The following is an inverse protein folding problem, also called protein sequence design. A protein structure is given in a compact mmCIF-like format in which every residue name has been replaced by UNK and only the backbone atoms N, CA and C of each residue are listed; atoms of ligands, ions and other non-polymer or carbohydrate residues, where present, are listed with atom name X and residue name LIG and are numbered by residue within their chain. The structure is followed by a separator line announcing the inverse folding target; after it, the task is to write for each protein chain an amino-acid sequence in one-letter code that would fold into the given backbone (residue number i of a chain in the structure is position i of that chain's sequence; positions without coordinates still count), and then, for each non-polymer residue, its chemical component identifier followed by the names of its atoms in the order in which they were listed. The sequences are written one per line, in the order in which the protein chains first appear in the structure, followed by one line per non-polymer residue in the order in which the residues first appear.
data_IF_581775173422
#
_entry.id   IF_581775173422
#
_cell.length_a   1.000
_cell.length_b   1.000
_cell.length_c   1.000
_cell.angle_alpha   90.00
_cell.angle_beta   90.00
_cell.angle_gamma   90.00
#
_symmetry.space_group_name_H-M   'P 1'
#
loop_
_entity.id
_entity.type
_entity.pdbx_description
1 polymer ?
#
# COMPACT_ATOMS: atom_id res chain seq x y z
N UNK A 1 -32.27 -2.18 5.84
CA UNK A 1 -31.07 -2.16 7.10
C UNK A 1 -29.52 -2.05 6.97
N UNK A 2 -29.58 -0.87 6.63
CA UNK A 2 -27.98 0.28 6.77
C UNK A 2 -28.05 0.99 8.32
N UNK A 3 -28.60 0.73 8.28
CA UNK A 3 -28.39 2.23 10.20
C UNK A 3 -27.81 1.88 11.30
N UNK A 4 -27.21 0.57 11.57
CA UNK A 4 -26.48 0.34 12.64
C UNK A 4 -24.97 0.06 12.06
N UNK A 5 -24.58 -0.04 11.25
CA UNK A 5 -22.84 0.20 10.86
C UNK A 5 -21.78 1.36 11.53
N UNK A 6 -21.26 0.49 11.95
CA UNK A 6 -19.66 1.44 12.79
C UNK A 6 -19.33 2.44 11.72
N UNK A 7 -18.93 3.75 12.34
CA UNK A 7 -17.64 4.10 11.35
C UNK A 7 -16.87 3.53 10.21
N UNK A 8 -15.90 2.45 11.41
CA UNK A 8 -15.23 1.73 10.55
C UNK A 8 -15.47 1.08 9.47
N UNK A 9 -16.72 0.24 9.80
CA UNK A 9 -17.54 -0.47 8.80
C UNK A 9 -18.13 0.10 7.62
N UNK A 10 -18.32 1.20 7.89
CA UNK A 10 -18.78 2.02 6.48
C UNK A 10 -17.42 2.15 5.53
N UNK A 11 -16.56 2.89 6.04
CA UNK A 11 -14.83 3.26 5.50
C UNK A 11 -14.11 2.04 4.95
N UNK A 12 -14.61 0.48 5.63
CA UNK A 12 -14.20 -0.50 5.28
C UNK A 12 -15.12 -0.87 3.63
N UNK A 13 -16.99 -0.55 3.90
CA UNK A 13 -17.45 -0.83 2.75
C UNK A 13 -17.15 0.44 1.11
N UNK A 14 -16.50 1.28 1.64
CA UNK A 14 -16.13 2.08 0.94
C UNK A 14 -14.79 2.12 0.27
N UNK A 15 -14.26 1.44 0.89
CA UNK A 15 -12.37 1.06 0.66
C UNK A 15 -12.83 -0.06 -0.47
N UNK A 16 -13.52 -1.41 -0.21
CA UNK A 16 -13.84 -2.22 -0.66
C UNK A 16 -13.98 -2.64 -2.06
N UNK A 17 -14.45 -1.28 -3.08
CA UNK A 17 -14.84 -1.64 -4.07
C UNK A 17 -13.01 -1.24 -5.48
N UNK A 18 -12.22 -0.28 -4.13
CA UNK A 18 -10.93 -0.10 -4.74
C UNK A 18 -9.79 -1.24 -4.65
N UNK A 19 -10.48 -1.81 -3.26
CA UNK A 19 -9.71 -3.33 -3.07
C UNK A 19 -9.58 -4.13 -4.47
N UNK A 20 -11.24 -4.47 -4.52
CA UNK A 20 -11.52 -5.21 -5.56
C UNK A 20 -11.16 -4.70 -7.16
N UNK A 21 -10.89 -3.88 -7.40
CA UNK A 21 -10.63 -2.71 -8.81
C UNK A 21 -8.90 -3.44 -8.85
N UNK A 22 -8.54 -3.46 -7.17
CA UNK A 22 -6.60 -3.86 -7.86
C UNK A 22 -6.62 -5.27 -7.87
N UNK A 23 -7.66 -5.92 -7.41
CA UNK A 23 -7.30 -7.38 -7.59
C UNK A 23 -7.37 -7.74 -8.95
N UNK A 24 -8.50 -6.66 -9.88
CA UNK A 24 -8.56 -7.13 -11.06
C UNK A 24 -7.32 -6.33 -11.86
N UNK A 25 -7.08 -5.37 -11.53
CA UNK A 25 -5.64 -5.04 -12.36
C UNK A 25 -5.13 -6.14 -12.27
N UNK A 26 -4.62 -6.61 -11.41
CA UNK A 26 -3.45 -8.10 -10.92
C UNK A 26 -3.87 -8.67 -11.95
N UNK A 27 -4.98 -9.44 -11.89
CA UNK A 27 -5.63 -10.12 -12.89
C UNK A 27 -5.46 -9.89 -14.00
N UNK A 28 -5.69 -8.85 -15.19
CA UNK A 28 -5.74 -8.67 -16.05
C UNK A 28 -4.01 -8.39 -16.67
N UNK A 29 -3.16 -7.85 -15.65
CA UNK A 29 -1.88 -8.23 -16.04
C UNK A 29 -1.22 -9.40 -16.15
N UNK A 30 -1.40 -10.45 -15.17
CA UNK A 30 -0.93 -12.16 -15.24
C UNK A 30 -1.72 -12.75 -16.70
N UNK A 31 -2.70 -12.43 -16.82
CA UNK A 31 -3.34 -13.10 -18.15
C UNK A 31 -2.99 -12.54 -18.98
N UNK A 32 -2.55 -11.17 -19.14
CA UNK A 32 -1.62 -10.81 -20.24
C UNK A 32 -0.20 -11.10 -21.22
N UNK A 33 0.28 -12.09 -19.92
CA UNK A 33 1.47 -13.00 -20.57
C UNK A 33 2.91 -11.71 -20.57
N UNK A 34 2.82 -11.06 -19.64
CA UNK A 34 4.03 -10.01 -19.91
C UNK A 34 5.20 -10.53 -20.20
N UNK A 35 5.69 -9.50 -21.12
CA UNK A 35 7.35 -9.82 -21.77
C UNK A 35 8.28 -9.68 -20.46
N UNK A 36 9.39 -10.59 -20.17
CA UNK A 36 10.60 -10.70 -19.46
C UNK A 36 10.66 -8.80 -19.14
N UNK A 37 10.95 -8.02 -20.40
CA UNK A 37 11.05 -6.83 -20.31
C UNK A 37 9.60 -5.58 -19.05
N UNK A 38 8.88 -5.94 -19.51
CA UNK A 38 7.70 -6.08 -18.82
C UNK A 38 7.83 -6.25 -16.83
N UNK A 39 8.11 -7.69 -17.00
CA UNK A 39 8.34 -8.10 -15.48
C UNK A 39 9.80 -7.28 -15.21
N UNK A 40 10.33 -6.76 -15.90
CA UNK A 40 11.77 -6.19 -15.02
C UNK A 40 10.95 -5.23 -14.87
N UNK A 41 10.36 -4.23 -15.58
CA UNK A 41 9.67 -2.68 -15.29
C UNK A 41 8.79 -2.87 -14.01
N UNK A 42 7.99 -4.17 -13.72
CA UNK A 42 7.07 -4.11 -13.11
C UNK A 42 7.78 -4.16 -11.37
N UNK A 43 8.28 -4.95 -11.59
CA UNK A 43 9.63 -5.80 -10.30
C UNK A 43 10.54 -4.18 -10.00
N UNK A 44 11.13 -3.93 -11.20
CA UNK A 44 12.02 -1.92 -10.30
C UNK A 44 11.06 -1.43 -9.48
N UNK A 45 9.78 -1.22 -10.00
CA UNK A 45 8.85 -0.30 -9.42
C UNK A 45 8.31 -0.83 -7.75
N UNK A 46 7.91 -2.46 -8.00
CA UNK A 46 7.47 -3.24 -6.70
C UNK A 46 8.53 -2.80 -5.73
N UNK A 47 9.91 -2.99 -6.12
CA UNK A 47 10.86 -3.11 -5.79
C UNK A 47 11.16 -1.70 -4.98
N UNK A 48 11.07 -0.65 -5.70
CA UNK A 48 11.38 0.61 -5.30
C UNK A 48 10.27 0.99 -3.80
N UNK A 49 9.06 0.46 -4.37
CA UNK A 49 8.04 0.69 -3.69
C UNK A 49 7.62 0.54 -2.11
N UNK A 50 8.25 -1.04 -2.28
CA UNK A 50 8.44 -1.46 -0.57
C UNK A 50 9.79 -1.39 0.29
N UNK A 51 10.85 -0.64 -0.65
CA UNK A 51 12.03 -0.01 -0.53
C UNK A 51 11.78 1.62 0.49
N UNK A 52 10.90 2.10 -0.41
CA UNK A 52 10.57 3.41 0.62
C UNK A 52 8.97 3.80 0.73
N UNK A 53 9.07 3.04 1.46
CA UNK A 53 7.04 2.71 2.55
C UNK A 53 6.83 4.03 2.88
N UNK A 54 5.93 4.79 2.87
CA UNK A 54 5.28 5.94 4.09
C UNK A 54 4.42 5.61 4.94
N UNK A 55 4.97 5.12 6.22
CA UNK A 55 4.73 4.62 7.29
C UNK A 55 4.45 5.85 8.16
N UNK A 56 4.93 6.73 8.39
CA UNK A 56 4.93 8.09 9.50
C UNK A 56 5.90 7.86 10.28
N UNK A 57 6.79 7.11 10.82
CA UNK A 57 8.01 6.60 11.40
C UNK A 57 9.50 7.63 11.43
N UNK A 58 9.10 8.48 9.59
CA UNK A 58 9.88 9.10 9.82
C UNK A 58 10.31 10.56 10.26
N UNK A 59 10.77 11.35 9.50
CA UNK A 59 10.87 12.63 10.29
C UNK A 59 9.49 13.86 9.26
N UNK A 60 8.85 14.74 10.39
CA UNK A 60 7.68 15.58 9.71
C UNK A 60 8.08 15.97 8.77
N UNK A 61 9.14 16.58 8.49
CA UNK A 61 9.96 17.74 8.30
C UNK A 61 10.18 17.38 6.73
N UNK A 62 9.25 18.55 5.51
CA UNK A 62 9.37 17.76 4.34
C UNK A 62 8.86 16.76 3.71
N UNK A 63 9.37 16.46 2.37
CA UNK A 63 8.84 15.07 1.57
C UNK A 63 10.12 14.33 2.07
N UNK A 64 9.39 12.86 2.86
CA UNK A 64 10.52 12.03 2.96
C UNK A 64 9.66 10.37 3.13
N UNK A 65 10.56 9.46 2.14
CA UNK A 65 9.52 8.89 2.38
C UNK A 65 10.96 7.62 2.53
N UNK A 66 11.04 6.09 3.01
CA UNK A 66 11.92 4.84 2.50
C UNK A 66 11.91 4.69 3.81
N UNK A 67 12.79 2.98 4.21
CA UNK A 67 12.54 2.70 5.15
C UNK A 67 13.95 2.78 5.98
N UNK A 68 15.32 3.85 5.80
CA UNK A 68 16.33 3.87 6.06
C UNK A 68 15.29 5.71 7.23
N UNK A 69 14.94 6.05 6.44
CA UNK A 69 14.17 7.50 7.10
C UNK A 69 12.89 6.96 8.29
N UNK A 70 12.09 5.96 7.82
CA UNK A 70 11.66 5.48 8.99
C UNK A 70 12.30 4.74 10.15
N UNK A 71 13.23 3.99 9.93
CA UNK A 71 14.01 3.51 10.59
C UNK A 71 15.10 4.47 11.49
N UNK A 72 15.26 5.48 11.02
CA UNK A 72 15.86 6.59 11.65
C UNK A 72 14.82 7.21 12.87
N UNK A 73 13.62 7.22 12.67
CA UNK A 73 12.41 7.82 12.92
C UNK A 73 12.59 6.92 14.61
N UNK A 74 12.60 5.93 13.75
CA UNK A 74 12.16 4.54 15.50
C UNK A 74 13.63 4.73 16.44
N UNK A 75 14.65 5.03 16.14
CA UNK A 75 15.75 4.61 16.76
C UNK A 75 15.95 6.43 17.41
N UNK A 76 15.73 7.49 16.73
CA UNK A 76 15.19 9.07 17.78
C UNK A 76 14.01 8.00 18.61
N UNK A 77 13.11 7.14 18.66
CA UNK A 77 12.15 7.45 19.48
C UNK A 77 13.18 6.30 20.87
N UNK A 78 13.61 5.32 20.24
CA UNK A 78 14.27 4.40 21.06
C UNK A 78 15.41 5.12 21.85
N UNK A 79 15.96 6.25 21.91
CA UNK A 79 16.56 7.22 22.91
C UNK A 79 15.17 7.53 24.71
N UNK A 80 14.23 7.15 24.23
CA UNK A 80 12.78 7.46 25.20
C UNK A 80 12.72 6.09 25.94
N UNK A 81 13.16 5.15 25.54
CA UNK A 81 12.40 3.74 25.74
C UNK A 81 12.66 3.43 27.58
N UNK A 82 13.36 4.03 28.45
CA UNK A 82 13.44 4.30 29.43
C UNK A 82 12.60 5.90 30.29
N UNK A 83 12.47 6.47 29.44
CA UNK A 83 11.25 7.78 30.06
C UNK A 83 10.35 7.77 29.59
N UNK A 84 9.50 6.43 29.92
CA UNK A 84 8.27 6.67 29.57
C UNK A 84 7.59 5.90 28.20
N UNK A 85 8.57 5.80 27.29
CA UNK A 85 7.86 5.21 26.05
C UNK A 85 6.85 3.77 26.09
N UNK A 86 5.98 3.72 25.67
CA UNK A 86 5.30 2.48 25.33
C UNK A 86 6.31 1.59 24.76
N UNK A 87 6.58 0.92 25.08
CA UNK A 87 7.36 -0.58 25.08
C UNK A 87 6.65 -1.36 24.14
N UNK A 88 5.36 -1.65 24.39
CA UNK A 88 4.31 -2.45 23.18
C UNK A 88 3.75 -1.99 22.19
N UNK A 89 3.93 -0.63 21.69
CA UNK A 89 4.12 -0.11 20.59
C UNK A 89 4.82 0.28 20.06
N UNK A 90 5.83 0.63 20.91
CA UNK A 90 7.56 0.33 20.06
C UNK A 90 7.84 -0.77 19.59
N UNK A 91 7.43 -2.40 20.45
CA UNK A 91 8.18 -3.68 19.99
C UNK A 91 7.15 -3.79 18.44
N UNK A 92 5.58 -3.46 18.47
CA UNK A 92 4.80 -3.28 17.11
C UNK A 92 5.66 -2.81 16.10
N UNK A 93 6.01 -1.83 16.32
CA UNK A 93 6.75 -0.54 15.05
C UNK A 93 7.78 -1.21 14.53
N UNK A 94 8.92 -2.05 15.17
CA UNK A 94 9.59 -2.63 15.24
C UNK A 94 9.50 -4.03 14.11
N UNK A 95 8.34 -4.33 14.45
CA UNK A 95 7.75 -5.32 13.62
C UNK A 95 7.46 -5.44 12.39
N UNK A 96 6.86 -4.32 12.27
CA UNK A 96 6.58 -3.85 10.94
C UNK A 96 7.65 -3.08 9.84
N UNK A 97 8.33 -2.57 10.98
CA UNK A 97 9.75 -2.15 9.87
C UNK A 97 10.35 -3.87 9.70
N UNK A 98 10.74 -4.80 10.07
CA UNK A 98 10.95 -6.39 9.88
C UNK A 98 10.07 -6.56 8.60
N UNK A 99 9.06 -6.44 9.01
CA UNK A 99 7.85 -6.79 7.51
C UNK A 99 8.16 -6.29 6.09
N UNK A 100 8.40 -4.95 6.61
CA UNK A 100 8.26 -3.98 5.34
C UNK A 100 9.73 -4.47 4.61
N UNK A 101 11.06 -4.61 5.19
CA UNK A 101 12.12 -4.75 5.20
C UNK A 101 12.09 -6.15 3.92
N UNK A 102 11.79 -7.09 4.65
CA UNK A 102 11.71 -8.84 4.07
C UNK A 102 10.60 -8.54 3.16
N UNK A 103 9.51 -7.57 2.53
CA UNK A 103 8.50 -8.01 1.42
C UNK A 103 9.63 -7.26 0.22
N UNK A 104 11.05 -6.11 0.71
CA UNK A 104 11.51 -5.82 -0.44
C UNK A 104 12.40 -6.95 -0.44
N UNK A 105 12.92 -7.52 0.50
CA UNK A 105 13.94 -8.55 -0.02
C UNK A 105 13.49 -9.82 -0.63
N UNK A 106 12.39 -10.30 -0.70
CA UNK A 106 11.44 -11.06 -1.40
C UNK A 106 11.21 -11.01 -2.68
N UNK A 107 11.03 -9.63 -3.05
CA UNK A 107 11.00 -8.97 -4.29
C UNK A 107 12.14 -8.41 -5.52
N UNK A 108 13.01 -8.00 -4.58
CA UNK A 108 14.34 -8.28 -4.54
C UNK A 108 15.34 -9.15 -5.35
N UNK A 109 15.32 -10.35 -4.77
CA UNK A 109 15.31 -11.69 -4.96
C UNK A 109 15.27 -12.14 -6.31
N UNK A 110 13.48 -11.86 -6.49
CA UNK A 110 12.94 -12.20 -8.01
C UNK A 110 13.36 -11.20 -9.18
N UNK A 111 13.58 -9.72 -8.49
CA UNK A 111 14.33 -9.24 -9.77
C UNK A 111 15.73 -9.31 -10.18
N UNK A 112 16.47 -9.86 -9.02
CA UNK A 112 18.23 -10.54 -9.46
C UNK A 112 18.07 -11.55 -10.29
N UNK A 113 17.04 -12.83 -9.87
CA UNK A 113 17.26 -13.73 -10.76
C UNK A 113 16.64 -13.12 -12.17
N UNK A 114 15.61 -11.96 -12.62
CA UNK A 114 14.82 -12.02 -13.89
C UNK A 114 16.48 -11.03 -14.34
N UNK A 115 17.31 -10.21 -13.57
CA UNK A 115 18.49 -9.45 -13.96
C UNK A 115 20.04 -10.56 -14.42
N UNK A 116 19.70 -11.52 -13.67
CA UNK A 116 21.01 -12.53 -13.55
C UNK A 116 21.95 -11.75 -13.31
N UNK A 117 21.83 -11.13 -12.12
CA UNK A 117 22.95 -10.38 -11.16
C UNK A 117 22.39 -9.83 -10.11
N UNK A 118 23.30 -9.23 -8.95
CA UNK A 118 22.66 -8.95 -7.62
C UNK A 118 21.94 -7.26 -7.95
N UNK A 119 21.13 -6.95 -7.34
CA UNK A 119 20.39 -5.65 -7.58
C UNK A 119 21.77 -4.19 -7.03
N UNK A 120 21.61 -3.40 -7.84
CA UNK A 120 22.26 -2.02 -7.88
C UNK A 120 21.17 -0.85 -7.59
N UNK A 121 22.01 0.10 -7.30
CA UNK A 121 21.72 1.70 -7.02
C UNK A 121 21.04 1.88 -8.13
N UNK A 122 19.64 2.64 -8.53
CA UNK A 122 19.14 2.70 -9.49
C UNK A 122 18.47 1.39 -10.14
N UNK A 123 18.33 0.43 -9.92
CA UNK A 123 17.80 -1.19 -10.48
C UNK A 123 15.92 -0.89 -9.75
N UNK A 124 16.06 -0.07 -8.62
CA UNK A 124 14.82 0.38 -7.56
C UNK A 124 14.78 1.76 -8.76
N UNK A 125 13.25 1.64 -9.08
CA UNK A 125 12.61 2.69 -9.81
C UNK A 125 11.05 3.18 -9.26
N UNK A 126 11.26 4.70 -9.19
CA UNK A 126 9.53 5.59 -8.52
C UNK A 126 9.00 5.56 -10.04
N UNK A 127 8.29 5.63 -9.95
CA UNK A 127 6.64 5.62 -10.92
C UNK A 127 6.39 6.96 -10.55
N UNK A 128 5.91 7.83 -12.00
CA UNK A 128 5.24 9.21 -11.53
C UNK A 128 3.92 8.58 -10.79
N UNK A 129 2.85 7.87 -10.99
CA UNK A 129 2.38 7.61 -9.50
C UNK A 129 2.09 7.41 -8.81
N UNK A 130 3.11 6.67 -8.28
CA UNK A 130 3.98 6.30 -7.24
C UNK A 130 4.15 7.63 -6.43
N UNK A 131 4.96 8.58 -7.03
CA UNK A 131 5.55 9.84 -6.51
C UNK A 131 4.88 10.49 -6.21
N UNK A 132 3.19 10.14 -6.90
CA UNK A 132 2.45 11.37 -6.36
C UNK A 132 1.20 10.76 -5.06
N UNK A 133 1.33 9.08 -5.03
CA UNK A 133 0.63 8.59 -3.82
C UNK A 133 1.64 8.83 -2.88
N UNK A 134 2.62 8.85 -2.82
CA UNK A 134 3.88 8.49 -1.51
C UNK A 134 3.59 9.95 -1.08
N UNK A 135 3.90 11.17 -1.92
CA UNK A 135 3.13 12.90 -1.13
C UNK A 135 1.79 12.64 -0.59
N UNK A 136 0.73 12.12 -1.38
CA UNK A 136 -0.61 12.00 -0.67
C UNK A 136 -0.57 11.47 0.56
N UNK A 137 -0.13 10.44 0.83
CA UNK A 137 0.00 9.62 2.05
C UNK A 137 1.30 9.96 2.94
N UNK A 138 2.32 11.01 2.42
CA UNK A 138 2.85 11.36 3.32
C UNK A 138 1.88 12.71 3.94
N UNK A 139 1.48 13.86 3.42
CA UNK A 139 0.96 14.61 3.99
C UNK A 139 -0.30 13.92 4.98
N UNK A 140 -1.15 12.72 4.71
CA UNK A 140 -2.11 12.26 5.74
C UNK A 140 -1.84 11.62 6.89
N UNK A 141 -0.29 10.75 6.35
CA UNK A 141 0.14 10.42 7.68
C UNK A 141 0.59 11.38 9.02
N UNK A 142 0.99 12.74 7.99
CA UNK A 142 1.59 13.43 9.39
C UNK A 142 0.39 14.63 9.32
N UNK A 143 -0.75 14.33 9.39
CA UNK A 143 -2.11 15.10 9.23
C UNK A 143 -2.21 15.35 11.04
N UNK A 144 -2.64 16.87 11.41
CA UNK A 144 -3.34 16.90 12.85
C UNK A 144 -4.44 16.18 13.67
N UNK A 145 -5.28 15.26 12.21
CA UNK A 145 -6.54 14.58 12.34
C UNK A 145 -5.94 13.11 12.55
N UNK A 146 -6.35 12.98 13.77
CA UNK A 146 -6.33 11.48 13.90
C UNK A 146 -7.20 10.20 13.49
N UNK A 147 -8.14 10.58 12.75
CA UNK A 147 -9.06 9.78 11.96
C UNK A 147 -8.68 9.90 10.67
N UNK A 148 -7.51 11.05 9.87
CA UNK A 148 -6.62 11.06 8.73
C UNK A 148 -5.91 9.85 8.79
N UNK A 149 -4.86 9.67 10.18
CA UNK A 149 -3.91 9.24 10.15
C UNK A 149 -4.14 7.38 10.27
N UNK A 150 -5.17 7.14 11.01
CA UNK A 150 -5.39 6.13 11.32
C UNK A 150 -6.51 5.82 9.99
N UNK A 151 -6.80 6.18 9.02
CA UNK A 151 -7.63 5.63 7.80
C UNK A 151 -6.65 4.96 6.84
N UNK A 152 -5.12 5.76 7.17
CA UNK A 152 -4.03 5.55 6.01
C UNK A 152 -3.87 4.12 6.41
N UNK A 153 -3.85 3.20 6.85
CA UNK A 153 -3.85 1.64 7.23
C UNK A 153 -4.68 0.98 6.25
N UNK A 154 -5.91 1.40 6.42
CA UNK A 154 -6.58 0.89 5.61
C UNK A 154 -6.58 1.28 4.32
N UNK A 155 -6.20 2.27 3.49
CA UNK A 155 -5.91 2.27 2.12
C UNK A 155 -4.93 1.20 1.74
N UNK A 156 -3.96 0.32 2.64
CA UNK A 156 -3.09 -1.25 2.27
C UNK A 156 -4.10 -2.20 1.79
N UNK A 157 -5.04 -2.08 2.08
CA UNK A 157 -5.87 -3.32 1.69
C UNK A 157 -6.06 -4.21 0.12
N UNK A 158 -5.85 -2.97 -0.52
CA UNK A 158 -5.28 -2.58 -1.53
C UNK A 158 -4.20 -3.22 -2.05
N UNK A 159 -3.17 -3.42 -1.75
CA UNK A 159 -1.82 -3.78 -1.41
C UNK A 159 -2.15 -5.29 -1.51
N UNK A 160 -2.54 -5.73 -0.70
CA UNK A 160 -3.06 -7.02 0.22
C UNK A 160 -3.65 -7.56 -0.87
N UNK A 161 -4.49 -7.29 -1.18
CA UNK A 161 -5.72 -7.79 -3.04
C UNK A 161 -4.95 -7.82 -3.60
N UNK A 162 -3.79 -7.26 -4.03
CA UNK A 162 -2.91 -7.57 -5.10
C UNK A 162 -2.20 -8.82 -4.68
N UNK A 163 -1.43 -8.72 -3.77
CA UNK A 163 -0.46 -9.68 -3.58
C UNK A 163 -1.44 -11.41 -3.39
N UNK A 164 -2.44 -11.24 -2.81
CA UNK A 164 -3.05 -12.43 -2.69
C UNK A 164 -3.95 -12.92 -4.18
N UNK A 165 -3.90 -12.02 -5.29
CA UNK A 165 -3.69 -12.60 -6.41
C UNK A 165 -2.92 -12.78 -6.95
N UNK A 166 -1.71 -12.19 -6.86
CA UNK A 166 -0.33 -12.61 -6.90
C UNK A 166 -0.07 -14.02 -6.62
N UNK A 167 -0.19 -14.54 -5.79
CA UNK A 167 0.27 -15.74 -5.01
C UNK A 167 -0.57 -17.05 -5.81
N UNK A 168 -1.73 -16.59 -6.82
CA UNK A 168 -1.83 -17.42 -7.10
C UNK A 168 -1.39 -18.17 -8.71
N UNK A 169 -0.69 -16.78 -8.72
CA UNK A 169 0.42 -17.11 -10.02
C UNK A 169 1.01 -18.49 -10.46
N UNK A 170 0.22 -18.61 -11.37
CA UNK A 170 0.59 -20.34 -11.88
C UNK A 170 2.12 -20.28 -13.11
N UNK A 171 3.08 -20.67 -13.26
CA UNK A 171 3.39 -21.10 -14.70
C UNK A 171 4.97 -21.85 -14.63
N UNK A 172 6.36 -21.13 -14.95
CA UNK A 172 7.33 -21.81 -15.24
C UNK A 172 7.88 -21.03 -13.36
N UNK A 173 9.16 -21.53 -13.60
CA UNK A 173 10.32 -21.58 -12.43
C UNK A 173 9.81 -20.14 -12.00
N UNK A 174 10.14 -18.94 -12.49
CA UNK A 174 10.19 -17.56 -12.91
C UNK A 174 8.68 -17.06 -11.97
N UNK A 175 7.72 -17.81 -12.55
CA UNK A 175 6.39 -17.55 -12.25
C UNK A 175 6.00 -17.94 -10.42
N UNK A 176 6.26 -19.42 -10.40
CA UNK A 176 6.58 -19.90 -9.01
C UNK A 176 7.12 -19.54 -7.82
N UNK A 177 8.42 -18.67 -8.26
CA UNK A 177 9.30 -18.36 -7.33
C UNK A 177 8.17 -17.08 -6.83
N UNK A 178 7.73 -15.64 -7.98
CA UNK A 178 7.26 -14.82 -7.58
C UNK A 178 5.87 -14.62 -7.00
N UNK A 179 5.02 -15.54 -7.19
CA UNK A 179 3.85 -16.11 -6.00
C UNK A 179 4.24 -16.88 -4.97
N UNK A 180 5.52 -16.85 -5.24
CA UNK A 180 5.42 -17.33 -2.83
C UNK A 180 6.31 -16.26 -2.80
N UNK A 181 6.64 -15.30 -3.11
CA UNK A 181 7.24 -13.95 -3.09
C UNK A 181 6.03 -12.84 -2.57
N UNK A 182 5.03 -13.44 -3.52
CA UNK A 182 3.67 -12.68 -2.96
C UNK A 182 3.03 -13.08 -2.04
N UNK A 183 2.94 -14.52 -1.90
CA UNK A 183 2.58 -15.31 -0.26
C UNK A 183 2.80 -15.07 0.49
N UNK A 184 4.61 -14.81 1.01
CA UNK A 184 5.21 -14.27 1.75
C UNK A 184 4.48 -13.02 2.52
N UNK A 185 4.12 -11.76 1.37
CA UNK A 185 3.61 -10.12 1.35
C UNK A 185 2.34 -10.18 2.09
N UNK A 186 1.74 -11.54 1.46
CA UNK A 186 -0.06 -11.47 1.75
C UNK A 186 -0.23 -12.20 2.76
N UNK A 187 0.74 -13.02 3.54
CA UNK A 187 0.23 -13.56 4.82
C UNK A 187 0.58 -12.56 6.01
N UNK A 188 1.49 -11.83 5.57
CA UNK A 188 2.32 -10.60 6.82
C UNK A 188 1.14 -9.97 6.67
N UNK A 189 0.45 -8.92 5.43
CA UNK A 189 -0.67 -8.47 5.11
C UNK A 189 -1.95 -8.97 5.62
N UNK A 190 -2.37 -10.22 5.85
CA UNK A 190 -3.42 -10.71 6.46
C UNK A 190 -4.40 -9.95 7.36
N UNK A 191 -3.39 -9.09 8.72
CA UNK A 191 -3.68 -9.09 9.85
C UNK A 191 -4.08 -7.41 9.87
N UNK A 192 -3.45 -6.91 8.79
CA UNK A 192 -3.52 -5.02 8.43
C UNK A 192 -4.96 -4.86 9.12
N UNK A 193 -5.92 -5.09 7.71
CA UNK A 193 -7.43 -4.65 7.63
C UNK A 193 -8.08 -4.32 8.83
N UNK A 194 -7.89 -5.66 9.73
CA UNK A 194 -8.48 -5.98 10.90
C UNK A 194 -8.05 -4.96 12.24
N UNK A 195 -6.73 -4.88 12.46
CA UNK A 195 -6.06 -3.82 13.04
C UNK A 195 -6.23 -2.94 12.68
N UNK A 196 -6.07 -1.99 11.32
CA UNK A 196 -7.05 -1.36 11.21
C UNK A 196 -8.28 -0.03 11.39
N UNK A 197 -9.11 -1.90 11.32
CA UNK A 197 -10.59 -1.28 11.83
C UNK A 197 -10.89 -0.92 13.06
N UNK A 198 -10.23 -1.53 14.17
CA UNK A 198 -9.91 -1.60 15.65
C UNK A 198 -9.58 -0.35 16.23
N UNK A 199 -8.78 0.57 15.51
CA UNK A 199 -7.73 1.42 15.38
C UNK A 199 -9.32 2.45 15.28
N UNK A 200 -9.62 2.49 13.95
CA UNK A 200 -10.62 3.58 13.43
C UNK A 200 -11.78 3.71 14.62
N UNK A 201 -12.45 2.48 15.34
CA UNK A 201 -13.28 2.27 16.09
C UNK A 201 -12.74 3.23 17.27
N UNK A 202 -11.80 3.64 17.88
CA UNK A 202 -11.10 4.33 18.42
C UNK A 202 -10.93 5.52 18.59
N UNK A 203 -11.08 6.06 17.38
CA UNK A 203 -10.46 7.27 16.60
C UNK A 203 -11.47 8.17 15.88
N UNK A 204 -12.66 7.59 15.22
CA UNK A 204 -13.67 8.02 14.67
C UNK A 204 -14.94 8.03 15.45
N UNK A 205 -15.17 8.87 16.14
CA UNK A 205 -16.11 9.42 17.26
C UNK A 205 -17.26 10.70 16.88
N UNK A 206 -17.19 10.99 15.79
CA UNK A 206 -18.10 12.18 15.18
C UNK A 206 -18.24 11.89 13.63
N UNK A 207 -18.81 12.94 12.91
CA UNK A 207 -19.49 12.55 11.80
C UNK A 207 -18.49 13.79 10.81
N UNK A 208 -17.79 14.32 11.75
CA UNK A 208 -16.73 15.36 11.10
C UNK A 208 -15.49 14.23 10.59
N UNK A 209 -15.51 13.24 12.25
CA UNK A 209 -13.71 12.45 11.82
C UNK A 209 -14.50 11.44 10.48
N UNK A 210 -15.38 11.50 10.55
CA UNK A 210 -15.71 10.23 9.73
C UNK A 210 -15.56 11.00 8.08
N UNK A 211 -15.59 12.47 7.90
CA UNK A 211 -16.34 12.91 6.71
C UNK A 211 -14.94 13.34 6.39
N UNK A 212 -13.68 13.43 7.46
CA UNK A 212 -12.55 13.77 6.90
C UNK A 212 -12.12 12.49 6.60
N UNK A 213 -11.72 11.41 7.20
CA UNK A 213 -11.29 10.37 7.35
C UNK A 213 -11.84 10.06 5.46
N UNK A 214 -13.05 9.42 5.45
CA UNK A 214 -13.37 9.20 4.05
C UNK A 214 -13.07 9.62 3.03
N UNK A 215 -12.79 11.43 3.08
CA UNK A 215 -12.43 12.20 2.08
C UNK A 215 -10.66 11.65 1.66
N UNK A 216 -9.81 11.45 2.90
CA UNK A 216 -8.46 10.98 2.89
C UNK A 216 -8.65 9.58 2.46
N UNK A 217 -9.30 8.59 2.62
CA UNK A 217 -9.51 7.31 2.07
C UNK A 217 -9.43 7.25 0.86
N UNK A 218 -10.45 7.94 0.38
CA UNK A 218 -11.01 8.18 -1.14
C UNK A 218 -9.93 8.48 -1.86
N UNK A 219 -9.67 9.19 -1.73
CA UNK A 219 -8.12 10.11 -2.57
C UNK A 219 -7.10 9.26 -2.50
N UNK A 220 -6.68 8.84 -1.80
CA UNK A 220 -5.64 7.42 -1.28
C UNK A 220 -5.77 6.49 -2.10
N UNK A 221 -7.06 6.12 -1.92
CA UNK A 221 -7.49 4.66 -2.70
C UNK A 221 -7.51 4.77 -4.71
N UNK A 222 -8.12 6.14 -4.90
CA UNK A 222 -8.08 6.29 -6.63
C UNK A 222 -6.55 6.51 -6.88
N UNK A 223 -5.46 7.38 -5.67
CA UNK A 223 -4.19 7.55 -6.39
C UNK A 223 -3.48 6.00 -6.56
N UNK A 224 -4.03 4.91 -5.12
CA UNK A 224 -3.70 3.70 -5.42
C UNK A 224 -4.05 2.96 -7.16
N UNK A 225 -4.99 3.01 -7.47
CA UNK A 225 -5.61 2.77 -8.68
C UNK A 225 -4.82 3.01 -9.96
N UNK A 226 -4.03 4.16 -9.98
CA UNK A 226 -3.32 4.99 -10.92
C UNK A 226 -1.80 4.28 -10.70
N UNK A 227 -1.71 4.17 -9.82
CA UNK A 227 -0.26 4.19 -9.04
C UNK A 227 -0.05 2.55 -9.67
N UNK A 228 -1.18 1.47 -9.79
CA UNK A 228 -1.33 0.12 -9.69
C UNK A 228 -1.24 -0.23 -11.18
N UNK A 229 -2.45 0.51 -12.04
CA UNK A 229 -2.42 0.50 -13.98
C UNK A 229 -0.90 0.86 -14.55
N UNK A 230 -0.72 1.68 -13.70
CA UNK A 230 0.89 2.27 -14.41
C UNK A 230 1.82 1.40 -14.08
N UNK A 231 2.06 0.90 -12.99
CA UNK A 231 3.00 -0.32 -12.55
C UNK A 231 2.73 -1.61 -13.75
N UNK A 232 1.51 -1.52 -13.64
CA UNK A 232 1.18 -2.66 -15.10
C UNK A 232 0.88 -2.36 -16.27
N UNK A 233 1.71 -1.54 -16.79
CA UNK A 233 1.83 -0.71 -17.70
C UNK A 233 0.49 -0.78 -18.44
N UNK A 234 -0.13 0.02 -18.07
CA UNK A 234 -1.80 0.63 -18.06
C UNK A 234 -2.86 -0.62 -18.73
N UNK A 235 -2.83 -1.61 -18.46
CA UNK A 235 -3.64 -2.69 -18.19
C UNK A 235 -4.99 -2.36 -18.79
N UNK A 236 -5.37 -1.28 -17.71
CA UNK A 236 -7.28 -0.75 -18.00
C UNK A 236 -6.53 0.57 -18.83
N UNK A 237 -7.47 1.00 -19.52
CA UNK A 237 -7.94 2.40 -19.82
C UNK A 237 -8.14 3.34 -18.84
N UNK A 238 -8.12 4.37 -18.04
CA UNK A 238 -8.98 5.39 -17.38
C UNK A 238 -10.64 5.27 -17.49
N UNK A 239 -11.01 4.67 -18.61
CA UNK A 239 -12.33 4.92 -18.83
C UNK A 239 -13.06 3.49 -18.18
N UNK A 240 -12.24 2.29 -18.46
CA UNK A 240 -12.46 1.14 -18.43
C UNK A 240 -11.92 0.96 -16.81
N UNK A 241 -11.36 1.56 -15.65
CA UNK A 241 -10.96 1.74 -15.01
C UNK A 241 -11.61 1.85 -14.15
N UNK A 242 -12.41 3.75 -14.11
CA UNK A 242 -13.60 3.69 -13.85
C UNK A 242 -14.91 3.20 -13.65
N UNK A 243 -15.15 2.55 -15.27
CA UNK A 243 -16.16 1.75 -15.20
C UNK A 243 -16.14 0.80 -14.32
N UNK A 244 -15.11 -0.14 -13.78
CA UNK A 244 -15.15 -1.18 -13.42
C UNK A 244 -15.24 -0.93 -11.96
N UNK A 245 -14.70 0.25 -11.54
CA UNK A 245 -15.00 0.78 -10.05
C UNK A 245 -16.32 1.01 -9.76
N UNK A 246 -17.30 1.69 -10.41
CA UNK A 246 -18.60 2.44 -10.49
C UNK A 246 -19.45 1.02 -10.14
N UNK A 247 -19.26 0.26 -11.13
CA UNK A 247 -20.22 -0.87 -11.30
C UNK A 247 -19.69 -1.62 -10.16
N UNK A 248 -19.03 -1.76 -9.27
CA UNK A 248 -19.22 -1.94 -7.64
C UNK A 248 -19.34 -1.48 -6.92
N UNK A 249 -19.58 -0.12 -7.39
CA UNK A 249 -20.18 1.06 -6.05
C UNK A 249 -19.31 1.84 -5.38
N UNK A 250 -18.49 1.88 -6.21
CA UNK A 250 -16.75 2.76 -6.11
C UNK A 250 -17.43 3.90 -6.44
N UNK A 251 -16.78 5.09 -6.36
CA UNK A 251 -16.70 6.59 -6.50
C UNK A 251 -15.67 6.99 -7.44
N UNK A 252 -15.35 6.94 -8.93
CA UNK A 252 -14.25 7.73 -9.62
C UNK A 252 -14.22 8.74 -9.07
N UNK A 253 -13.02 9.73 -8.56
CA UNK A 253 -12.53 10.65 -7.78
C UNK A 253 -11.31 11.30 -9.11
N UNK A 254 -12.06 12.40 -9.33
CA UNK A 254 -10.74 13.05 -10.35
C UNK A 254 -9.90 13.74 -9.55
N UNK A 255 -8.61 12.87 -9.51
CA UNK A 255 -7.13 13.19 -8.70
C UNK A 255 -6.47 14.17 -9.10
N UNK A 256 -6.87 14.65 -10.78
CA UNK A 256 -5.48 15.82 -10.82
C UNK A 256 -6.22 16.93 -10.69
N UNK A 257 -6.68 17.27 -9.57
CA UNK A 257 -7.10 18.45 -8.64
C UNK A 257 -6.89 18.67 -7.59
N UNK A 258 -5.86 17.69 -7.40
CA UNK A 258 -4.95 17.74 -6.02
C UNK A 258 -3.51 17.72 -6.13
#
# INVERSE_FOLDING_TARGET
MSDNLSFADKLITLATPYWETEAELTRRFFASKPSKKTWVRYLRAAVYKELNPVIGYGPTNGFACGLHMEFSGLVNKFEAVDDGLDRRSFHHRLEQMIEEFMHFTVLAEVLEDLLGRPLQRGDAEQLPEDEKLNRLRHNYVNSDNMAVQAVMELTEGGGTATFREGSKLTGGEFETKLAAAFKVIADDEDGHVDHAAEELLDVIKTTSDFAAAKKALLLVSMQRLHMRNEMFSNVMTLEELNGYLSERGGEPINITKF
#
